data_IF_302408016871
#
_entry.id   IF_302408016871
#
_cell.length_a   1.000
_cell.length_b   1.000
_cell.length_c   1.000
_cell.angle_alpha   90.00
_cell.angle_beta   90.00
_cell.angle_gamma   90.00
#
_symmetry.space_group_name_H-M   'P 1'
#
loop_
_entity.id
_entity.type
_entity.pdbx_description
1 polymer ?
#
# COMPACT_ATOMS: atom_id res chain seq x y z
N UNK A 1 2.53 13.27 8.23
CA UNK A 1 2.99 11.85 8.33
C UNK A 1 3.76 11.42 7.40
N UNK A 2 4.70 10.07 8.46
CA UNK A 2 5.71 9.25 7.43
C UNK A 2 5.43 8.08 6.94
N UNK A 3 6.15 7.56 5.88
CA UNK A 3 5.51 6.13 5.70
C UNK A 3 5.57 5.19 6.90
N UNK A 4 6.46 5.35 7.42
CA UNK A 4 7.34 4.76 8.78
C UNK A 4 6.02 4.60 10.07
N UNK A 5 5.60 6.05 10.16
CA UNK A 5 4.41 6.25 11.21
C UNK A 5 3.06 5.60 10.40
N UNK A 6 3.08 5.85 9.05
CA UNK A 6 1.60 4.93 8.39
C UNK A 6 1.55 3.43 8.97
N UNK A 7 2.83 2.76 8.72
CA UNK A 7 2.78 1.50 8.84
C UNK A 7 2.82 0.70 10.16
N UNK A 8 3.64 1.50 11.75
CA UNK A 8 3.01 1.37 12.28
C UNK A 8 1.39 1.53 12.89
N UNK A 9 0.61 2.67 12.64
CA UNK A 9 -0.26 3.07 13.19
C UNK A 9 -1.51 2.09 12.08
N UNK A 10 -1.00 1.67 10.92
CA UNK A 10 -2.38 1.12 9.84
C UNK A 10 -2.17 -0.12 9.57
N UNK A 11 -0.69 -0.40 9.77
CA UNK A 11 -0.32 -1.52 8.49
C UNK A 11 0.34 -3.08 9.57
N UNK A 12 0.12 -2.50 11.00
CA UNK A 12 0.31 -3.24 12.05
C UNK A 12 -0.23 -5.52 11.54
N UNK A 13 0.48 -5.66 11.45
CA UNK A 13 -0.22 -7.54 10.65
C UNK A 13 0.32 -8.15 12.30
N UNK A 14 -0.31 -7.92 13.11
CA UNK A 14 0.12 -8.20 14.39
C UNK A 14 -0.64 -9.88 14.85
N UNK A 15 -1.59 -9.77 14.54
CA UNK A 15 -2.86 -11.13 13.97
C UNK A 15 -3.27 -11.66 12.74
N UNK A 16 -3.25 -11.90 11.60
CA UNK A 16 -3.69 -12.42 10.84
C UNK A 16 -4.43 -14.19 11.57
N UNK A 17 -5.50 -13.80 12.13
CA UNK A 17 -6.12 -14.93 11.60
C UNK A 17 -6.76 -15.55 10.49
N UNK A 18 -6.52 -16.67 9.62
CA UNK A 18 -6.95 -16.94 8.94
C UNK A 18 -8.36 -17.43 8.81
N UNK A 19 -8.99 -16.36 8.92
CA UNK A 19 -10.38 -16.44 8.81
C UNK A 19 -11.40 -15.65 7.97
N UNK A 20 -11.62 -16.74 6.51
CA UNK A 20 -13.02 -16.56 5.62
C UNK A 20 -13.27 -15.09 5.53
N UNK A 21 -12.60 -14.12 5.27
CA UNK A 21 -12.89 -13.15 4.20
C UNK A 21 -11.98 -12.58 3.46
N UNK A 22 -11.75 -13.21 2.40
CA UNK A 22 -10.43 -12.45 1.62
C UNK A 22 -10.74 -10.99 0.64
N UNK A 23 -10.59 -10.07 1.29
CA UNK A 23 -10.60 -9.23 1.25
C UNK A 23 -9.48 -7.83 1.74
N UNK A 24 -8.65 -7.91 1.54
CA UNK A 24 -7.72 -6.82 2.39
C UNK A 24 -8.35 -5.53 1.99
N UNK A 25 -8.02 -4.48 3.50
CA UNK A 25 -8.55 -3.78 3.53
C UNK A 25 -7.87 -2.32 3.28
N UNK A 26 -7.56 -1.78 2.17
CA UNK A 26 -6.59 -0.45 1.70
C UNK A 26 -6.83 0.64 2.30
N UNK A 27 -5.79 0.25 3.48
CA UNK A 27 -5.87 1.94 3.99
C UNK A 27 -4.42 3.09 3.11
N UNK A 28 -5.70 4.30 3.04
CA UNK A 28 -5.10 5.43 2.83
C UNK A 28 -5.14 6.52 2.81
N UNK A 29 -4.04 7.52 3.20
CA UNK A 29 -4.29 8.57 4.36
C UNK A 29 -3.70 9.84 3.11
N UNK A 30 -4.50 10.87 2.78
CA UNK A 30 -4.11 12.22 2.44
C UNK A 30 -4.28 13.17 3.18
N UNK A 31 -3.07 13.76 2.62
CA UNK A 31 -2.65 15.16 3.65
C UNK A 31 -2.79 16.31 2.59
N UNK A 32 -3.88 17.40 3.10
CA UNK A 32 -4.28 18.30 2.08
C UNK A 32 -2.92 19.74 2.35
N UNK A 33 -2.90 20.65 1.59
CA UNK A 33 -2.09 21.77 1.98
C UNK A 33 -1.85 22.54 2.97
N UNK A 34 -3.63 22.25 3.66
CA UNK A 34 -3.96 22.78 5.07
C UNK A 34 -3.78 22.03 5.99
N UNK A 35 -2.82 20.63 5.91
CA UNK A 35 -2.50 19.91 6.79
C UNK A 35 -3.74 19.23 6.92
N UNK A 36 -5.15 19.26 6.81
CA UNK A 36 -6.09 18.16 6.95
C UNK A 36 -5.89 16.75 6.08
N UNK A 37 -6.09 16.01 7.49
CA UNK A 37 -5.83 14.57 6.92
C UNK A 37 -6.96 13.96 6.42
N UNK A 38 -7.15 13.05 5.84
CA UNK A 38 -8.25 11.95 5.20
C UNK A 38 -7.96 10.60 5.39
N UNK A 39 -8.84 9.81 6.18
CA UNK A 39 -7.94 8.32 6.24
C UNK A 39 -9.42 7.49 5.72
N UNK A 40 -9.24 7.31 4.60
CA UNK A 40 -9.91 6.05 3.70
C UNK A 40 -10.09 4.57 3.70
N UNK A 41 -10.98 3.77 4.25
CA UNK A 41 -10.48 2.35 4.17
C UNK A 41 -11.23 1.86 2.77
N UNK A 42 -10.40 1.59 1.87
CA UNK A 42 -10.95 1.32 0.62
C UNK A 42 -10.79 -0.36 0.60
N UNK A 43 -12.00 -0.89 0.31
CA UNK A 43 -12.35 -2.16 -0.01
C UNK A 43 -12.52 -2.48 -1.58
N UNK A 44 -11.69 -3.20 -1.89
CA UNK A 44 -11.38 -3.35 -3.23
C UNK A 44 -10.48 -4.89 -3.68
N UNK A 45 -11.42 -5.24 -5.07
CA UNK A 45 -11.01 -6.87 -5.42
C UNK A 45 -9.86 -6.62 -6.03
N UNK A 46 -9.48 -5.04 -6.75
CA UNK A 46 -8.72 -4.54 -7.90
C UNK A 46 -7.53 -4.05 -7.39
N UNK A 47 -6.33 -4.20 -7.85
CA UNK A 47 -5.47 -2.86 -7.49
C UNK A 47 -5.43 -1.78 -8.24
N UNK A 48 -5.92 -1.76 -9.12
CA UNK A 48 -6.37 -0.44 -10.39
C UNK A 48 -6.90 0.70 -9.81
N UNK A 49 -8.26 -0.11 -9.05
CA UNK A 49 -9.26 0.77 -8.22
C UNK A 49 -8.60 1.76 -6.95
N UNK A 50 -7.51 1.11 -6.55
CA UNK A 50 -6.45 1.59 -5.56
C UNK A 50 -5.82 2.99 -6.20
N UNK A 51 -5.14 2.52 -7.16
CA UNK A 51 -4.12 3.46 -7.83
C UNK A 51 -5.56 4.37 -8.58
N UNK A 52 -6.70 4.31 -8.85
CA UNK A 52 -7.74 5.10 -8.97
C UNK A 52 -7.78 6.38 -7.82
N UNK A 53 -8.02 6.40 -6.89
CA UNK A 53 -8.27 6.79 -5.22
C UNK A 53 -7.44 7.36 -5.39
N UNK A 54 -5.91 6.50 -5.40
CA UNK A 54 -4.84 7.70 -5.13
C UNK A 54 -4.52 8.75 -6.02
N UNK A 55 -4.62 8.43 -7.39
CA UNK A 55 -4.65 9.19 -8.30
C UNK A 55 -5.39 10.39 -8.36
N UNK A 56 -6.87 10.05 -7.37
CA UNK A 56 -7.58 11.25 -7.63
C UNK A 56 -7.31 12.23 -6.39
N UNK A 57 -7.10 11.63 -5.36
CA UNK A 57 -6.22 12.07 -4.24
C UNK A 57 -4.98 13.36 -4.24
N UNK A 58 -4.05 12.78 -5.30
CA UNK A 58 -2.76 13.38 -5.55
C UNK A 58 -3.31 14.45 -6.16
N UNK A 59 -4.38 14.01 -7.46
CA UNK A 59 -4.92 15.36 -8.51
C UNK A 59 -5.97 16.56 -7.60
N UNK A 60 -5.91 16.03 -6.35
CA UNK A 60 -7.18 17.05 -5.53
C UNK A 60 -5.52 18.18 -4.90
N UNK A 61 -4.85 17.79 -5.18
CA UNK A 61 -3.79 19.25 -4.74
C UNK A 61 -3.10 18.08 -3.14
N UNK A 62 -3.40 17.18 -3.09
CA UNK A 62 -2.74 16.81 -1.33
C UNK A 62 -1.33 16.74 -1.67
N UNK A 63 -0.76 17.10 -0.72
CA UNK A 63 0.96 17.36 -1.03
C UNK A 63 1.66 15.61 0.02
N UNK A 64 0.65 15.34 0.59
CA UNK A 64 1.05 13.81 1.00
C UNK A 64 0.20 12.73 0.94
N UNK A 65 0.63 11.66 0.19
CA UNK A 65 -0.72 10.46 -0.11
C UNK A 65 -0.41 9.03 0.04
N UNK A 66 -0.55 8.46 1.21
CA UNK A 66 0.00 7.06 1.48
C UNK A 66 -1.15 6.58 1.23
N UNK A 67 -0.66 5.15 0.65
CA UNK A 67 -1.47 3.49 0.52
C UNK A 67 -1.23 2.90 0.57
N UNK A 68 -1.66 1.81 1.79
CA UNK A 68 -0.82 0.32 1.90
C UNK A 68 -2.00 -0.55 1.02
N UNK A 69 -0.80 -1.01 0.07
CA UNK A 69 -1.91 -2.39 -0.58
C UNK A 69 -1.27 -3.70 -0.52
N UNK A 70 -2.34 -4.94 -0.71
CA UNK A 70 -1.93 -5.74 -0.29
C UNK A 70 -2.30 -6.91 -1.44
N UNK A 71 -0.86 -7.63 -1.71
CA UNK A 71 -0.59 -8.23 -2.58
C UNK A 71 -0.64 -9.86 -2.03
N UNK A 72 -1.95 -10.76 -1.89
CA UNK A 72 -2.04 -12.35 -1.86
C UNK A 72 -1.75 -12.60 -3.29
N UNK A 73 -0.18 -13.48 -3.16
CA UNK A 73 0.43 -14.70 -3.74
C UNK A 73 -0.51 -15.72 -3.51
N UNK A 74 -1.09 -16.80 -4.30
CA UNK A 74 -2.21 -17.67 -4.48
C UNK A 74 -1.59 -18.95 -3.95
N UNK A 75 -1.76 -18.97 -2.57
CA UNK A 75 -1.16 -20.32 -1.81
C UNK A 75 0.22 -20.25 -1.11
N UNK A 76 0.89 -19.38 -0.93
CA UNK A 76 2.30 -19.36 -0.10
C UNK A 76 2.19 -17.98 0.49
N UNK A 77 2.27 -17.89 1.79
CA UNK A 77 1.86 -16.57 2.80
C UNK A 77 3.39 -16.39 2.71
N UNK A 78 4.42 -17.02 2.59
CA UNK A 78 5.89 -16.07 2.71
C UNK A 78 5.98 -15.30 1.51
N UNK A 79 5.29 -15.49 0.20
CA UNK A 79 5.53 -14.49 -0.66
C UNK A 79 4.24 -13.50 -1.60
N UNK A 80 3.31 -13.06 -0.02
CA UNK A 80 3.03 -12.33 -0.07
C UNK A 80 3.11 -11.43 1.11
N UNK A 81 3.03 -10.23 0.65
CA UNK A 81 3.62 -8.73 1.10
C UNK A 81 2.00 -7.46 0.76
N UNK A 82 2.13 -6.54 1.97
CA UNK A 82 2.05 -5.31 1.54
C UNK A 82 2.79 -4.57 0.79
N UNK A 83 2.32 -3.80 -0.24
CA UNK A 83 3.32 -2.57 -0.74
C UNK A 83 2.49 -1.02 -0.08
N UNK A 84 3.52 -0.41 0.38
CA UNK A 84 2.69 0.58 0.70
C UNK A 84 3.95 1.94 0.12
N UNK A 85 2.71 2.54 -1.00
CA UNK A 85 2.98 3.65 -1.33
C UNK A 85 3.37 4.94 -0.67
N UNK A 86 3.92 6.00 -1.00
CA UNK A 86 3.39 7.07 -0.62
C UNK A 86 3.72 8.13 -2.15
N UNK A 87 3.25 8.86 -2.20
CA UNK A 87 3.29 10.27 -2.71
C UNK A 87 3.84 11.56 -1.77
N UNK A 88 4.71 11.91 -1.70
CA UNK A 88 5.39 13.25 -1.10
C UNK A 88 6.04 14.24 -1.96
N UNK A 89 5.49 15.59 -2.10
CA UNK A 89 5.47 16.57 -2.97
C UNK A 89 5.54 16.10 -4.45
N UNK A 90 5.41 15.20 -4.85
CA UNK A 90 5.29 14.78 -6.48
C UNK A 90 6.32 13.68 -6.67
N UNK A 91 7.26 13.35 -4.94
CA UNK A 91 7.40 12.24 -5.41
C UNK A 91 7.41 10.90 -4.69
N UNK A 92 7.21 9.57 -6.01
CA UNK A 92 6.99 8.32 -5.07
C UNK A 92 8.26 7.15 -4.64
N UNK A 93 7.96 7.46 -3.50
CA UNK A 93 8.21 6.70 -2.35
C UNK A 93 7.56 5.03 -1.75
N UNK A 94 8.22 4.25 -1.95
CA UNK A 94 6.92 3.01 -1.55
C UNK A 94 8.37 2.07 -0.77
N UNK A 95 7.59 1.11 0.18
CA UNK A 95 7.91 -0.07 0.96
C UNK A 95 6.97 -0.96 1.32
N UNK A 96 7.90 -2.27 0.99
CA UNK A 96 7.45 -3.57 0.84
C UNK A 96 7.49 -4.24 2.45
N UNK A 97 6.11 -4.93 2.80
CA UNK A 97 6.21 -5.11 4.08
C UNK A 97 5.86 -6.81 3.62
N UNK A 98 6.80 -7.92 3.67
CA UNK A 98 6.51 -9.46 4.03
C UNK A 98 5.30 -9.88 4.95
N UNK A 99 4.31 -10.23 4.23
CA UNK A 99 3.90 -11.45 5.42
C UNK A 99 4.64 -12.33 5.94
N UNK A 100 4.82 -12.85 7.58
CA UNK A 100 5.50 -13.67 7.68
C UNK A 100 4.16 -14.04 9.17
N UNK A 101 4.62 -15.57 9.42
CA UNK A 101 3.60 -16.19 10.40
C UNK A 101 3.60 -15.66 12.07
N UNK A 102 4.28 -14.63 12.23
CA UNK A 102 5.09 -14.28 13.20
C UNK A 102 4.99 -12.99 13.48
N UNK A 103 4.75 -12.08 12.56
CA UNK A 103 3.93 -10.39 12.43
C UNK A 103 5.44 -9.82 12.78
N UNK A 104 6.50 -10.47 12.24
CA UNK A 104 8.04 -9.22 11.98
C UNK A 104 8.01 -9.09 10.58
N UNK A 105 9.03 -7.41 11.03
CA UNK A 105 8.85 -6.81 9.12
C UNK A 105 10.65 -7.73 8.85
N UNK A 106 10.53 -8.18 7.54
CA UNK A 106 11.69 -8.77 7.09
C UNK A 106 11.83 -7.99 5.62
N UNK A 107 12.97 -8.18 5.28
CA UNK A 107 13.19 -7.70 4.19
C UNK A 107 12.80 -8.79 2.86
N UNK A 108 12.04 -8.90 1.85
CA UNK A 108 11.58 -9.57 0.79
C UNK A 108 12.09 -10.70 0.47
N UNK A 109 11.74 -11.51 0.18
CA UNK A 109 12.57 -12.27 -0.93
C UNK A 109 12.69 -11.78 -2.52
N UNK A 110 13.72 -12.50 -3.12
CA UNK A 110 14.28 -11.44 -4.29
C UNK A 110 13.14 -12.11 -5.29
N UNK A 111 11.92 -12.85 -5.11
CA UNK A 111 11.34 -13.46 -6.25
C UNK A 111 10.21 -12.36 -6.26
N UNK A 112 9.80 -11.59 -5.04
CA UNK A 112 8.96 -10.64 -4.52
C UNK A 112 9.68 -9.10 -5.21
N UNK A 113 10.89 -8.88 -5.20
CA UNK A 113 11.10 -7.66 -6.11
C UNK A 113 10.84 -7.52 -7.69
N UNK A 114 10.99 -8.76 -8.26
CA UNK A 114 10.70 -8.85 -9.38
C UNK A 114 9.16 -8.72 -9.92
N UNK A 115 8.05 -8.83 -8.79
CA UNK A 115 6.79 -8.73 -8.78
C UNK A 115 6.37 -7.00 -8.71
N UNK A 116 7.19 -6.52 -7.13
CA UNK A 116 7.51 -5.15 -7.04
C UNK A 116 7.50 -4.07 -8.22
N UNK A 117 8.52 -4.90 -9.49
CA UNK A 117 9.16 -3.70 -9.98
C UNK A 117 7.79 -3.95 -10.88
N UNK A 118 7.26 -4.89 -11.31
CA UNK A 118 6.00 -5.25 -12.42
C UNK A 118 4.86 -4.14 -11.70
N UNK A 119 4.68 -4.39 -10.89
CA UNK A 119 3.76 -3.46 -9.56
C UNK A 119 4.09 -2.13 -10.26
N UNK A 120 5.38 -1.32 -9.89
CA UNK A 120 5.55 -0.37 -9.97
C UNK A 120 5.77 0.41 -11.38
N UNK A 121 6.05 -0.42 -12.60
CA UNK A 121 5.60 -0.36 -13.87
C UNK A 121 4.75 0.33 -13.88
N UNK A 122 3.47 -0.54 -13.63
CA UNK A 122 1.95 -0.32 -14.25
C UNK A 122 1.51 0.45 -13.14
N UNK A 123 2.18 1.12 -11.84
CA UNK A 123 1.75 2.48 -11.06
C UNK A 123 1.92 3.62 -11.60
N UNK A 124 3.57 3.63 -12.48
CA UNK A 124 4.07 4.81 -12.83
C UNK A 124 3.32 4.73 -14.05
N UNK A 125 2.93 3.99 -14.81
CA UNK A 125 2.01 3.67 -16.20
C UNK A 125 0.72 4.59 -16.02
N UNK A 126 0.10 4.29 -14.87
CA UNK A 126 -0.77 4.62 -14.19
C UNK A 126 -1.33 6.09 -13.64
N UNK A 127 -0.21 6.04 -13.32
CA UNK A 127 -0.07 7.98 -12.58
C UNK A 127 0.25 8.76 -13.35
N UNK A 128 0.96 8.47 -14.64
CA UNK A 128 1.37 9.53 -16.11
C UNK A 128 0.24 9.32 -16.76
N UNK A 129 -1.00 8.65 -17.22
CA UNK A 129 -2.31 8.57 -17.72
C UNK A 129 -3.24 9.42 -17.12
#
# INVERSE_FOLDING_TARGET
>A
MTIGQFIEAFVKIEEINPNQFGYHPFHMISIDNENKMSVHCLVGHRSEQCYAALKAEWKSGCNNVIMACDFPQAFDIESDFVLVFQILDGAVNYRVIPYNKRGEIKEPKKESYDIVNQIMMQFDYFLRR
#
